data_IF_967015992604
#
_entry.id   IF_967015992604
#
_cell.length_a   1.000
_cell.length_b   1.000
_cell.length_c   1.000
_cell.angle_alpha   90.00
_cell.angle_beta   90.00
_cell.angle_gamma   90.00
#
_symmetry.space_group_name_H-M   'P 1'
#
loop_
_entity.id
_entity.type
_entity.pdbx_description
1 polymer ?
#
# COMPACT_ATOMS: atom_id res chain seq x y z
N UNK A 1 53.57 -38.32 -5.17
CA UNK A 1 52.28 -37.88 -5.55
C UNK A 1 51.46 -39.22 -4.83
N UNK A 2 50.53 -38.97 -3.93
CA UNK A 2 49.56 -38.19 -3.96
C UNK A 2 48.89 -37.96 -2.46
N UNK A 3 48.25 -36.88 -1.96
CA UNK A 3 48.15 -37.22 -0.70
C UNK A 3 46.68 -37.45 -0.40
N UNK A 4 45.85 -38.59 -0.01
CA UNK A 4 44.64 -38.73 0.50
C UNK A 4 43.66 -37.21 1.44
N UNK A 5 43.10 -36.54 0.25
CA UNK A 5 42.26 -35.81 0.51
C UNK A 5 40.58 -36.50 1.77
N UNK A 6 40.67 -35.74 2.82
CA UNK A 6 39.67 -36.00 3.88
C UNK A 6 37.84 -35.87 3.41
N UNK A 7 37.02 -35.88 3.13
CA UNK A 7 36.04 -35.11 3.06
C UNK A 7 35.45 -33.90 4.17
N UNK A 8 36.03 -32.86 4.32
CA UNK A 8 35.05 -32.24 5.27
C UNK A 8 33.66 -32.25 5.16
N UNK A 9 33.52 -32.60 6.47
CA UNK A 9 31.88 -32.85 7.04
C UNK A 9 31.94 -31.34 7.25
N UNK A 10 31.30 -30.47 6.19
CA UNK A 10 30.50 -28.94 6.56
C UNK A 10 29.16 -29.33 7.42
N UNK A 11 29.12 -30.06 8.63
CA UNK A 11 27.83 -28.95 9.50
C UNK A 11 27.35 -27.55 9.62
N UNK A 12 26.35 -27.62 8.32
CA UNK A 12 25.85 -26.12 8.29
C UNK A 12 25.18 -26.22 9.43
N UNK A 13 25.68 -25.29 10.65
CA UNK A 13 24.99 -25.12 11.78
C UNK A 13 23.28 -24.10 11.26
N UNK A 14 22.65 -25.54 11.48
CA UNK A 14 21.11 -24.33 11.59
C UNK A 14 21.06 -23.66 12.83
N UNK A 15 21.33 -22.15 12.31
CA UNK A 15 21.60 -20.75 13.15
C UNK A 15 20.12 -20.65 13.28
N UNK A 16 19.51 -21.55 14.41
CA UNK A 16 18.29 -20.66 15.02
C UNK A 16 18.63 -19.75 15.92
N UNK A 17 18.70 -18.77 15.53
CA UNK A 17 18.91 -17.70 16.36
C UNK A 17 17.35 -17.13 16.42
N UNK A 18 16.88 -16.66 17.34
CA UNK A 18 15.41 -16.01 17.82
C UNK A 18 15.77 -14.94 17.10
N UNK A 19 14.87 -14.48 16.30
CA UNK A 19 14.55 -13.10 15.72
C UNK A 19 13.20 -12.99 16.45
N UNK A 20 12.84 -12.03 17.06
CA UNK A 20 11.66 -11.07 18.22
C UNK A 20 10.43 -12.13 16.78
N UNK A 21 9.52 -12.38 17.67
CA UNK A 21 8.19 -12.70 16.28
C UNK A 21 7.95 -12.07 15.56
N UNK A 22 8.50 -11.79 14.41
CA UNK A 22 7.79 -10.49 13.53
C UNK A 22 6.91 -11.31 12.37
N UNK A 23 5.73 -11.36 12.74
CA UNK A 23 4.91 -12.04 11.96
C UNK A 23 4.19 -11.29 10.59
N UNK A 24 4.50 -12.06 9.67
CA UNK A 24 4.42 -11.57 8.40
C UNK A 24 3.38 -12.05 7.66
N UNK A 25 2.63 -10.93 7.20
CA UNK A 25 1.28 -11.88 6.61
C UNK A 25 0.77 -10.72 5.33
N UNK A 26 0.66 -12.04 4.63
CA UNK A 26 0.60 -11.41 2.85
C UNK A 26 -1.16 -11.92 2.76
N UNK A 27 -2.05 -10.69 2.80
CA UNK A 27 -2.88 -10.70 1.97
C UNK A 27 -3.25 -10.12 0.86
N UNK A 28 -4.28 -11.27 0.41
CA UNK A 28 -5.28 -10.94 -0.99
C UNK A 28 -6.07 -10.05 -0.73
N UNK A 29 -6.18 -8.81 -1.10
CA UNK A 29 -7.01 -7.69 -0.77
C UNK A 29 -7.88 -7.07 -2.03
N UNK A 30 -9.40 -7.23 -1.49
CA UNK A 30 -10.23 -6.53 -2.30
C UNK A 30 -10.27 -5.14 -1.68
N UNK A 31 -10.35 -3.83 -2.97
CA UNK A 31 -10.83 -2.93 -2.25
C UNK A 31 -11.71 -2.80 -3.15
N UNK A 32 -13.37 -1.87 -2.60
CA UNK A 32 -13.99 -0.83 -3.51
C UNK A 32 -13.66 0.44 -3.70
N UNK A 33 -13.54 0.07 -5.34
CA UNK A 33 -13.11 1.65 -5.99
C UNK A 33 -14.18 1.97 -6.25
N UNK A 34 -15.75 2.01 -6.10
CA UNK A 34 -16.94 2.93 -6.52
C UNK A 34 -17.25 4.22 -5.69
N UNK A 35 -16.31 4.84 -4.42
CA UNK A 35 -16.09 6.24 -4.30
C UNK A 35 -15.32 7.23 -5.09
N UNK A 36 -14.18 6.25 -6.30
CA UNK A 36 -13.74 6.82 -7.54
C UNK A 36 -14.46 7.59 -8.13
N UNK A 37 -15.43 6.64 -8.42
CA UNK A 37 -16.78 7.35 -9.62
C UNK A 37 -17.53 8.24 -9.18
N UNK A 38 -17.50 8.84 -8.19
CA UNK A 38 -18.59 10.16 -7.22
C UNK A 38 -17.95 10.47 -6.62
N UNK A 39 -16.79 11.45 -7.16
CA UNK A 39 -15.71 12.34 -7.01
C UNK A 39 -16.48 13.77 -6.72
N UNK A 40 -16.60 14.84 -6.48
CA UNK A 40 -16.99 16.44 -6.45
C UNK A 40 -16.28 16.57 -7.95
N UNK A 41 -17.24 17.43 -8.90
CA UNK A 41 -16.52 18.23 -10.07
C UNK A 41 -15.69 19.15 -9.71
N UNK A 42 -15.03 19.51 -8.97
CA UNK A 42 -14.08 20.03 -8.47
C UNK A 42 -12.98 19.44 -8.41
N UNK A 43 -13.00 18.32 -8.63
CA UNK A 43 -11.68 17.25 -9.11
C UNK A 43 -11.46 16.84 -10.55
N UNK A 44 -12.16 17.61 -11.13
CA UNK A 44 -12.10 18.00 -12.92
C UNK A 44 -11.92 19.18 -13.06
N UNK A 45 -10.44 19.67 -14.08
CA UNK A 45 -10.58 20.59 -14.64
C UNK A 45 -11.48 21.19 -15.33
N UNK A 46 -12.00 22.24 -14.95
CA UNK A 46 -13.38 23.00 -15.11
C UNK A 46 -14.30 22.49 -14.87
N UNK A 47 -14.44 21.79 -14.05
CA UNK A 47 -15.45 21.31 -13.28
C UNK A 47 -16.17 20.25 -14.08
N UNK A 48 -15.81 19.76 -15.22
CA UNK A 48 -16.99 18.98 -15.92
C UNK A 48 -16.33 17.42 -15.79
N UNK A 49 -17.36 16.74 -15.46
CA UNK A 49 -16.72 15.68 -15.56
C UNK A 49 -16.65 14.64 -16.92
N UNK A 50 -16.16 13.27 -16.78
CA UNK A 50 -15.48 12.76 -17.76
C UNK A 50 -16.60 12.12 -18.82
N UNK A 51 -17.36 11.69 -19.65
CA UNK A 51 -18.21 11.23 -19.96
C UNK A 51 -18.25 9.89 -20.07
N UNK A 52 -17.46 9.21 -20.22
CA UNK A 52 -17.21 8.01 -19.94
C UNK A 52 -16.59 7.62 -18.28
N UNK A 53 -17.03 7.36 -17.28
CA UNK A 53 -16.39 6.88 -16.24
C UNK A 53 -15.77 5.69 -16.17
N UNK A 54 -14.79 5.40 -15.81
CA UNK A 54 -14.11 4.03 -15.63
C UNK A 54 -15.37 2.85 -14.88
N UNK A 55 -15.52 1.90 -15.73
CA UNK A 55 -16.87 1.25 -15.70
C UNK A 55 -16.73 0.31 -14.43
N UNK A 56 -17.61 0.71 -13.35
CA UNK A 56 -17.20 0.23 -11.96
C UNK A 56 -17.81 -1.42 -11.62
N UNK A 57 -16.92 -2.29 -12.15
CA UNK A 57 -17.01 -3.90 -12.30
C UNK A 57 -16.21 -4.33 -11.15
N UNK A 58 -15.82 -4.34 -9.61
CA UNK A 58 -15.40 -5.20 -9.20
C UNK A 58 -14.11 -5.54 -8.21
N UNK A 59 -14.02 -5.38 -7.17
CA UNK A 59 -12.81 -5.39 -6.36
C UNK A 59 -11.45 -5.53 -7.02
N UNK A 60 -10.53 -4.66 -7.17
CA UNK A 60 -8.66 -5.27 -7.26
C UNK A 60 -8.29 -6.03 -6.36
N UNK A 61 -8.40 -7.15 -7.01
CA UNK A 61 -7.48 -8.03 -6.00
C UNK A 61 -6.13 -7.34 -6.17
N UNK A 62 -5.24 -7.03 -5.16
CA UNK A 62 -4.32 -6.97 -4.86
C UNK A 62 -2.84 -7.46 -3.61
N UNK A 63 -2.05 -7.32 -3.46
CA UNK A 63 -1.06 -7.78 -2.45
C UNK A 63 -0.52 -6.86 -1.71
N UNK A 64 -1.06 -6.77 -0.30
CA UNK A 64 -0.46 -6.18 0.65
C UNK A 64 0.43 -6.90 1.77
N UNK A 65 1.72 -6.44 1.89
CA UNK A 65 2.39 -7.60 3.15
C UNK A 65 2.41 -6.54 4.21
N UNK A 66 2.29 -6.80 5.40
CA UNK A 66 2.32 -6.54 6.92
C UNK A 66 3.51 -7.38 7.62
N UNK A 67 4.39 -6.62 8.28
CA UNK A 67 5.55 -6.74 9.06
C UNK A 67 5.00 -6.35 10.36
N UNK A 68 4.63 -6.64 11.58
CA UNK A 68 4.93 -6.23 12.67
C UNK A 68 6.12 -6.64 13.07
N UNK A 69 6.29 -5.25 13.61
CA UNK A 69 7.74 -5.37 14.42
C UNK A 69 7.41 -5.18 15.96
N UNK A 70 8.59 -5.33 16.46
CA UNK A 70 8.79 -4.78 17.93
C UNK A 70 8.58 -3.45 18.75
N UNK A 71 7.91 -3.40 19.71
CA UNK A 71 7.83 -2.09 20.11
C UNK A 71 6.63 -1.01 19.50
N UNK A 72 5.47 -2.11 18.56
CA UNK A 72 4.19 -1.68 18.54
C UNK A 72 4.36 -0.90 17.47
N UNK A 73 5.65 -0.73 16.09
CA UNK A 73 5.58 -0.74 15.05
C UNK A 73 4.98 -1.36 13.88
N UNK A 74 4.89 -1.00 13.47
CA UNK A 74 4.72 -1.94 11.67
C UNK A 74 5.14 -1.24 10.67
N UNK A 75 4.87 -2.14 9.75
CA UNK A 75 5.54 -1.97 8.21
C UNK A 75 4.40 -2.41 7.25
N UNK A 76 3.54 -1.79 6.11
CA UNK A 76 2.74 -1.89 5.47
C UNK A 76 3.16 -1.68 4.26
N UNK A 77 3.61 -2.88 3.53
CA UNK A 77 3.38 -2.17 1.85
C UNK A 77 2.68 -2.96 0.87
N UNK A 78 2.04 -2.00 0.29
CA UNK A 78 0.69 -1.70 -0.86
C UNK A 78 1.22 -2.06 -2.06
N UNK A 79 0.56 -3.03 -2.57
CA UNK A 79 0.37 -2.71 -4.02
C UNK A 79 -0.83 -1.98 -4.14
N UNK A 80 -0.53 -1.72 -5.56
CA UNK A 80 -1.63 -0.40 -6.64
C UNK A 80 -1.54 -1.02 -7.56
N UNK A 81 -3.07 -0.50 -8.29
CA UNK A 81 -3.94 -0.93 -9.56
C UNK A 81 -2.93 -0.36 -10.52
N UNK A 82 -2.69 -1.17 -11.74
CA UNK A 82 -2.36 -0.75 -12.76
C UNK A 82 -2.51 0.56 -12.99
N UNK A 83 -1.77 1.36 -13.46
CA UNK A 83 -1.88 2.84 -13.32
C UNK A 83 -1.53 3.73 -12.03
N UNK A 84 -2.23 3.20 -10.72
CA UNK A 84 -2.30 3.81 -9.71
C UNK A 84 -3.81 3.92 -9.24
N UNK A 85 -3.86 4.90 -7.73
CA UNK A 85 -5.39 5.50 -8.26
C UNK A 85 -5.53 7.01 -8.27
N UNK A 86 -6.29 7.03 -9.04
CA UNK A 86 -6.93 8.32 -10.06
C UNK A 86 -8.36 8.41 -8.89
N UNK A 87 -7.82 9.80 -8.78
CA UNK A 87 -8.72 10.86 -7.98
C UNK A 87 -8.85 12.09 -8.89
N UNK A 88 -10.17 11.58 -10.25
CA UNK A 88 -10.36 12.49 -11.08
C UNK A 88 -8.91 13.30 -11.63
N UNK A 89 -8.77 14.28 -11.62
CA UNK A 89 -7.59 15.22 -12.88
C UNK A 89 -6.79 15.40 -11.60
N UNK A 90 -6.21 14.78 -10.32
CA UNK A 90 -5.44 15.25 -9.36
C UNK A 90 -4.16 14.39 -9.90
N UNK A 91 -2.68 14.58 -8.96
CA UNK A 91 -1.69 13.90 -9.10
C UNK A 91 -2.32 12.46 -8.98
N UNK A 92 -2.12 11.17 -9.87
CA UNK A 92 -2.16 9.92 -9.37
C UNK A 92 -1.17 9.70 -8.50
N UNK A 93 -1.71 8.79 -7.11
CA UNK A 93 -1.13 8.11 -6.30
C UNK A 93 -0.50 6.74 -6.62
N UNK A 94 0.71 6.91 -6.37
CA UNK A 94 1.34 5.83 -6.37
C UNK A 94 1.51 5.01 -4.65
N UNK A 95 1.39 4.17 -4.64
CA UNK A 95 2.23 3.35 -2.85
C UNK A 95 3.11 2.64 -3.34
N UNK A 96 4.58 2.81 -4.13
CA UNK A 96 5.90 2.40 -3.86
C UNK A 96 6.16 2.21 -2.53
N UNK A 97 5.98 0.74 -2.33
CA UNK A 97 7.45 0.24 -0.82
C UNK A 97 6.62 0.14 0.36
N UNK A 98 6.95 0.15 1.37
CA UNK A 98 6.50 0.00 2.50
C UNK A 98 6.30 1.01 3.46
N UNK A 99 5.33 1.09 4.12
CA UNK A 99 4.34 2.52 4.90
C UNK A 99 4.67 1.94 6.36
N UNK A 100 5.20 2.94 6.49
CA UNK A 100 5.37 2.69 8.71
C UNK A 100 4.30 2.97 9.07
N UNK A 101 3.62 2.56 10.02
CA UNK A 101 2.74 2.54 10.89
C UNK A 101 2.59 1.96 12.33
N UNK A 102 1.89 2.10 13.11
CA UNK A 102 1.25 1.69 14.48
C UNK A 102 0.60 0.37 14.55
N UNK A 103 0.88 -0.86 13.32
CA UNK A 103 0.08 -2.06 13.12
C UNK A 103 -1.20 -1.56 13.09
N UNK A 104 -2.02 -1.00 13.32
CA UNK A 104 -3.35 -0.48 13.09
C UNK A 104 -3.57 0.79 11.82
N UNK A 105 -2.73 1.77 11.79
CA UNK A 105 -2.92 3.02 11.09
C UNK A 105 -1.37 3.17 10.40
N UNK A 106 -1.31 3.20 9.17
CA UNK A 106 -0.19 3.70 7.96
C UNK A 106 -0.41 4.64 7.23
N UNK A 107 0.72 5.55 7.41
CA UNK A 107 0.72 6.58 6.60
C UNK A 107 1.56 7.35 5.74
N UNK A 108 1.12 7.79 4.75
CA UNK A 108 2.85 7.55 3.51
C UNK A 108 2.30 8.99 3.07
N UNK A 109 2.89 10.46 3.11
CA UNK A 109 2.92 11.63 2.05
C UNK A 109 4.20 11.38 1.40
N UNK A 110 3.42 12.21 -0.30
CA UNK A 110 4.73 12.10 -1.36
C UNK A 110 4.30 13.47 -1.77
N UNK A 111 5.35 14.17 -1.19
CA UNK A 111 5.94 15.47 -1.89
C UNK A 111 6.42 15.43 -3.68
N UNK A 112 6.05 16.61 -4.61
CA UNK A 112 6.79 16.92 -5.42
C UNK A 112 7.16 17.94 -5.20
N UNK A 113 8.66 18.57 -5.19
CA UNK A 113 8.61 20.31 -4.77
C UNK A 113 9.41 20.54 -6.29
N UNK A 114 9.56 22.20 -6.16
CA UNK A 114 10.30 22.74 -6.99
C UNK A 114 11.98 22.83 -6.37
N UNK A 115 12.67 23.28 -7.15
CA UNK A 115 13.94 24.17 -7.36
C UNK A 115 14.10 24.52 -5.93
N UNK A 116 13.23 25.71 -5.23
CA UNK A 116 13.18 26.49 -4.13
C UNK A 116 12.36 25.14 -2.87
N UNK A 117 12.39 23.83 -2.96
CA UNK A 117 11.91 23.54 -2.42
C UNK A 117 9.88 23.74 -1.71
N UNK A 118 9.55 24.43 -2.86
CA UNK A 118 8.06 24.91 -2.80
C UNK A 118 7.35 23.92 -3.20
N UNK A 119 6.09 23.44 -2.58
CA UNK A 119 5.03 22.20 -2.91
C UNK A 119 4.51 21.73 -4.22
N UNK A 120 4.65 21.21 -5.11
CA UNK A 120 4.22 20.85 -6.65
C UNK A 120 2.78 20.21 -6.54
N UNK A 121 3.15 19.23 -5.57
CA UNK A 121 2.05 18.57 -5.45
C UNK A 121 2.24 17.65 -4.73
N UNK A 122 1.03 17.23 -3.74
CA UNK A 122 1.32 15.81 -2.40
C UNK A 122 0.48 15.00 -3.03
N UNK A 123 0.50 13.67 -2.56
CA UNK A 123 -0.31 12.37 -2.73
C UNK A 123 -0.26 11.55 -1.33
N UNK A 124 -1.20 11.35 -0.50
CA UNK A 124 -1.55 11.08 0.62
C UNK A 124 -1.56 9.70 0.62
N UNK A 125 -1.13 8.64 0.89
CA UNK A 125 -2.00 7.09 1.38
C UNK A 125 -2.43 7.36 2.82
N UNK A 126 -3.15 6.55 3.42
CA UNK A 126 -3.95 6.73 4.61
C UNK A 126 -4.63 4.96 4.72
N UNK A 127 -3.69 3.71 5.81
CA UNK A 127 -4.60 2.76 5.79
C UNK A 127 -4.86 2.35 7.28
N UNK A 128 -6.09 2.50 7.20
CA UNK A 128 -6.75 2.13 8.84
C UNK A 128 -7.06 0.71 8.72
N UNK A 129 -6.77 -0.03 9.48
CA UNK A 129 -7.32 -1.43 10.17
C UNK A 129 -8.37 -1.37 11.11
N UNK A 130 -9.50 -1.45 10.79
CA UNK A 130 -10.78 -1.84 11.83
C UNK A 130 -11.02 -3.09 12.02
N UNK A 131 -10.13 -4.61 11.64
CA UNK A 131 -10.07 -5.33 11.86
C UNK A 131 -8.51 -6.14 11.33
N UNK A 132 -7.94 -6.91 12.46
CA UNK A 132 -6.80 -7.73 11.99
C UNK A 132 -6.81 -8.64 12.40
N UNK A 133 -6.18 -10.13 11.47
CA UNK A 133 -6.14 -11.45 11.52
C UNK A 133 -6.27 -12.12 10.65
N UNK A 134 -6.97 -13.27 10.25
CA UNK A 134 -6.86 -14.21 9.17
C UNK A 134 -8.24 -13.46 8.14
N UNK A 135 -9.13 -12.75 8.51
CA UNK A 135 -9.95 -11.67 7.70
C UNK A 135 -9.51 -10.45 8.27
N UNK A 136 -8.86 -9.40 7.64
CA UNK A 136 -8.97 -7.76 7.54
C UNK A 136 -9.60 -7.39 6.86
N UNK A 137 -10.07 -6.11 7.67
CA UNK A 137 -10.80 -4.95 7.38
C UNK A 137 -10.37 -3.66 7.62
N UNK A 138 -11.36 -2.82 6.27
CA UNK A 138 -10.21 -1.18 7.08
C UNK A 138 -11.23 -0.29 5.86
N UNK A 139 -10.18 0.72 5.91
CA UNK A 139 -10.15 1.74 4.86
C UNK A 139 -9.19 2.32 4.21
N UNK A 140 -9.29 2.72 3.33
CA UNK A 140 -7.82 3.16 2.22
C UNK A 140 -8.29 4.62 2.12
N UNK A 141 -7.44 5.68 2.73
CA UNK A 141 -7.36 7.01 2.48
C UNK A 141 -7.09 7.63 1.61
N UNK A 142 -7.43 8.14 0.92
CA UNK A 142 -6.39 8.69 -0.69
C UNK A 142 -6.53 9.96 -0.80
N UNK A 143 -5.79 10.71 -0.69
CA UNK A 143 -6.09 12.25 -1.28
C UNK A 143 -4.32 13.03 -2.01
N UNK A 144 -5.36 13.69 -2.83
CA UNK A 144 -4.10 14.28 -3.59
C UNK A 144 -4.23 15.65 -3.76
N UNK A 145 -3.40 16.63 -4.20
CA UNK A 145 -3.33 17.90 -4.54
C UNK A 145 -2.28 18.27 -5.53
N UNK A 146 -2.96 19.53 -6.39
CA UNK A 146 -1.49 19.92 -7.30
C UNK A 146 -1.91 21.84 -7.06
N UNK A 147 -0.83 22.59 -7.83
CA UNK A 147 -0.69 23.97 -7.72
C UNK A 147 -1.94 24.66 -8.53
N UNK A 148 -2.39 23.55 -9.53
CA UNK A 148 -3.15 24.16 -10.22
C UNK A 148 -4.32 24.18 -9.54
N UNK A 149 -4.56 23.74 -8.19
CA UNK A 149 -6.15 24.09 -7.16
C UNK A 149 -6.51 22.82 -6.98
N UNK A 150 -6.07 21.25 -8.13
CA UNK A 150 -6.96 20.30 -8.09
C UNK A 150 -6.84 20.04 -6.38
N UNK A 151 -7.82 19.42 -5.74
CA UNK A 151 -7.39 18.67 -4.34
C UNK A 151 -8.90 18.07 -4.20
N UNK A 152 -8.31 16.35 -4.18
CA UNK A 152 -9.17 15.47 -4.53
C UNK A 152 -8.72 14.75 -3.15
N UNK A 153 -9.82 14.11 -2.66
CA UNK A 153 -9.51 12.90 -1.67
C UNK A 153 -10.93 11.95 -1.82
N UNK A 154 -10.59 10.50 -1.87
CA UNK A 154 -11.55 9.60 -1.65
C UNK A 154 -10.95 8.71 -0.49
N UNK A 155 -12.18 7.88 0.07
CA UNK A 155 -12.08 6.93 0.90
C UNK A 155 -12.93 5.68 0.75
N UNK A 156 -12.08 4.56 0.53
CA UNK A 156 -12.07 2.80 -0.28
C UNK A 156 -12.61 2.04 0.94
N UNK A 157 -13.41 1.53 1.16
CA UNK A 157 -13.88 0.39 1.90
C UNK A 157 -12.39 -0.76 1.23
N UNK A 158 -11.59 -1.40 2.58
CA UNK A 158 -11.18 -2.99 1.83
C UNK A 158 -11.67 -4.40 2.92
N UNK A 159 -11.68 -5.22 2.25
CA UNK A 159 -11.60 -6.09 2.69
C UNK A 159 -10.47 -7.24 2.84
N UNK A 160 -9.47 -8.02 3.20
CA UNK A 160 -8.44 -8.75 3.16
C UNK A 160 -8.23 -10.11 3.78
N UNK A 161 -7.58 -11.08 3.35
CA UNK A 161 -7.91 -12.43 3.73
C UNK A 161 -6.18 -13.04 3.60
N UNK A 162 -5.81 -13.18 4.85
CA UNK A 162 -4.51 -13.83 4.88
C UNK A 162 -4.24 -15.03 3.78
N UNK A 163 -3.08 -14.80 3.14
CA UNK A 163 -2.72 -16.15 2.38
C UNK A 163 -1.80 -17.11 3.12
N UNK A 164 -2.29 -18.27 3.92
CA UNK A 164 -1.01 -18.54 4.10
C UNK A 164 0.27 -18.98 3.31
N UNK A 165 1.29 -19.39 3.44
CA UNK A 165 2.40 -19.36 3.18
C UNK A 165 2.38 -21.00 2.26
N UNK A 166 2.10 -21.45 1.08
CA UNK A 166 2.73 -22.69 1.02
C UNK A 166 3.78 -22.71 0.78
N UNK A 167 4.45 -23.39 2.22
CA UNK A 167 5.87 -24.06 2.45
C UNK A 167 6.21 -25.15 1.29
#
# INVERSE_FOLDING_TARGET
MSRSLLPALLLLASLGAGCGDTQVRHYLVAVDAAPLSRLEASCYKGGVLPAERPRDNGFQALRWTLWDADGGRAYLELESPPGGWVLGDAPVIQAPGAIAGTGEVFEAERLDLDANDQKLRSRVVRVTFTERGALARGTLELSASDTAGVKCAATLAFTARDEPRED
#
